data_IF_234049036577
#
_entry.id   IF_234049036577
#
_cell.length_a   1.000
_cell.length_b   1.000
_cell.length_c   1.000
_cell.angle_alpha   90.00
_cell.angle_beta   90.00
_cell.angle_gamma   90.00
#
_symmetry.space_group_name_H-M   'P 1'
#
loop_
_entity.id
_entity.type
_entity.pdbx_description
1 polymer ?
#
# COMPACT_ATOMS: atom_id res chain seq x y z
N UNK A 1 44.56 -55.70 26.22
CA UNK A 1 42.98 -56.38 25.15
C UNK A 1 42.66 -57.50 26.33
N UNK A 2 40.85 -57.45 26.38
CA UNK A 2 40.47 -56.95 25.82
C UNK A 2 39.05 -55.74 26.43
N UNK A 3 39.30 -54.78 24.86
CA UNK A 3 37.91 -54.64 24.11
C UNK A 3 36.41 -55.21 24.15
N UNK A 4 35.16 -54.15 24.65
CA UNK A 4 33.83 -54.46 24.44
C UNK A 4 32.93 -52.93 24.34
N UNK A 5 33.01 -52.71 23.38
CA UNK A 5 31.97 -52.49 22.61
C UNK A 5 31.08 -50.92 22.91
N UNK A 6 30.80 -50.11 22.12
CA UNK A 6 29.53 -49.31 21.53
C UNK A 6 29.02 -48.86 22.86
N UNK A 7 28.54 -47.70 22.85
CA UNK A 7 27.10 -46.92 22.68
C UNK A 7 27.71 -45.22 22.21
N UNK A 8 27.60 -45.25 21.09
CA UNK A 8 26.61 -44.54 20.64
C UNK A 8 26.21 -43.28 20.72
N UNK A 9 25.92 -42.09 19.87
CA UNK A 9 25.72 -41.39 19.32
C UNK A 9 25.97 -39.92 20.01
N UNK A 10 27.41 -39.39 18.91
CA UNK A 10 27.30 -38.06 18.64
C UNK A 10 25.67 -37.69 17.75
N UNK A 11 25.33 -36.47 17.73
CA UNK A 11 25.89 -34.90 17.75
C UNK A 11 25.06 -33.93 18.48
N UNK A 12 25.23 -33.69 19.89
CA UNK A 12 24.51 -32.77 20.50
C UNK A 12 24.90 -31.00 19.70
N UNK A 13 24.47 -30.97 18.26
CA UNK A 13 23.92 -29.96 17.41
C UNK A 13 22.89 -29.45 18.20
N UNK A 14 22.98 -28.40 19.62
CA UNK A 14 22.01 -27.89 20.33
C UNK A 14 22.15 -26.38 19.32
N UNK A 15 21.35 -26.66 18.10
CA UNK A 15 20.96 -25.11 17.40
C UNK A 15 20.19 -24.52 18.59
N UNK A 16 20.67 -24.28 19.45
CA UNK A 16 19.61 -23.04 20.23
C UNK A 16 19.09 -22.33 19.52
N UNK A 17 18.22 -22.18 18.86
CA UNK A 17 17.33 -20.88 18.61
C UNK A 17 17.56 -19.64 17.96
N UNK A 18 18.42 -19.29 16.88
CA UNK A 18 17.69 -18.42 16.20
C UNK A 18 16.05 -18.01 15.88
N UNK A 19 15.50 -18.08 16.83
CA UNK A 19 13.76 -17.18 16.61
C UNK A 19 13.61 -16.59 18.15
N UNK A 20 14.04 -15.65 18.53
CA UNK A 20 13.41 -14.02 18.82
C UNK A 20 13.38 -13.04 17.92
N UNK A 21 13.63 -13.32 16.54
CA UNK A 21 13.36 -11.68 15.71
C UNK A 21 12.47 -11.61 14.67
N UNK A 22 11.60 -12.46 14.85
CA UNK A 22 10.00 -12.12 14.05
C UNK A 22 8.98 -11.71 14.85
N UNK A 23 8.50 -11.30 16.01
CA UNK A 23 7.64 -10.25 16.58
C UNK A 23 7.59 -9.27 16.94
N UNK A 24 8.68 -7.74 16.16
CA UNK A 24 8.97 -6.98 15.94
C UNK A 24 9.32 -6.56 14.38
N UNK A 25 8.68 -6.38 13.52
CA UNK A 25 8.68 -5.18 12.53
C UNK A 25 7.06 -5.23 11.68
N UNK A 26 6.17 -5.34 11.96
CA UNK A 26 5.14 -4.44 10.94
C UNK A 26 5.11 -3.02 11.51
N UNK A 27 5.67 -2.79 12.38
CA UNK A 27 5.37 -1.37 13.05
C UNK A 27 5.99 -0.28 11.91
N UNK A 28 5.80 0.10 10.88
CA UNK A 28 6.75 1.64 10.32
C UNK A 28 6.82 2.01 10.88
N UNK A 29 7.91 2.56 11.22
CA UNK A 29 7.83 4.51 11.94
C UNK A 29 6.93 5.11 11.07
N UNK A 30 5.92 5.93 11.98
CA UNK A 30 5.19 6.90 11.33
C UNK A 30 6.28 8.14 10.52
N UNK A 31 7.42 8.33 10.74
CA UNK A 31 7.96 9.51 10.47
C UNK A 31 8.34 8.94 8.54
N UNK A 32 8.45 7.81 8.64
CA UNK A 32 8.52 7.01 6.86
C UNK A 32 7.38 7.47 6.21
N UNK A 33 6.76 7.27 7.10
CA UNK A 33 4.98 7.54 6.14
C UNK A 33 4.84 9.08 5.92
N UNK A 34 5.13 9.73 7.23
CA UNK A 34 5.02 11.82 7.06
C UNK A 34 5.66 12.04 6.15
N UNK A 35 7.11 11.58 5.86
CA UNK A 35 7.85 11.99 4.67
C UNK A 35 6.92 11.83 3.08
N UNK A 36 6.18 11.24 2.92
CA UNK A 36 5.72 11.28 2.10
C UNK A 36 4.89 12.05 1.70
N UNK A 37 4.55 13.35 2.32
CA UNK A 37 3.40 14.22 2.76
C UNK A 37 3.61 15.54 2.78
N UNK A 38 3.41 16.58 2.38
CA UNK A 38 3.75 18.04 2.24
C UNK A 38 3.37 18.24 3.45
N UNK A 39 3.48 19.49 4.10
CA UNK A 39 3.68 20.45 5.38
C UNK A 39 1.92 20.70 4.72
N UNK A 40 1.27 20.23 5.61
CA UNK A 40 -0.30 20.46 6.04
C UNK A 40 -1.21 19.43 5.77
N UNK A 41 -2.59 19.96 5.80
CA UNK A 41 -3.88 18.56 5.69
C UNK A 41 -3.52 18.16 3.97
N UNK A 42 -3.70 17.08 3.50
CA UNK A 42 -4.06 16.73 2.20
C UNK A 42 -5.20 16.85 1.87
N UNK A 43 -5.15 17.44 0.50
CA UNK A 43 -6.68 18.14 -0.39
C UNK A 43 -6.19 17.18 -1.38
N UNK A 44 -7.76 16.29 -1.52
CA UNK A 44 -8.02 15.78 -2.59
C UNK A 44 -8.98 15.97 -3.19
N UNK A 45 -9.04 16.20 -5.12
CA UNK A 45 -10.34 15.96 -5.66
C UNK A 45 -11.09 14.84 -5.02
N UNK A 46 -12.43 15.08 -5.18
CA UNK A 46 -13.77 14.21 -4.91
C UNK A 46 -14.67 14.62 -6.19
N UNK A 47 -15.06 13.50 -6.80
CA UNK A 47 -16.05 13.87 -7.37
C UNK A 47 -17.44 13.08 -6.95
N UNK A 48 -18.23 14.14 -6.41
CA UNK A 48 -19.77 14.58 -5.79
C UNK A 48 -21.10 13.98 -6.85
N UNK A 49 -21.09 12.53 -7.14
CA UNK A 49 -22.27 11.86 -7.82
C UNK A 49 -23.59 12.80 -8.24
N UNK A 50 -24.23 13.61 -7.21
CA UNK A 50 -25.61 14.03 -6.75
C UNK A 50 -25.26 15.71 -8.02
N UNK A 51 -24.19 16.31 -7.59
CA UNK A 51 -23.93 17.55 -8.30
C UNK A 51 -23.35 17.40 -9.74
N UNK A 52 -22.44 16.17 -9.87
CA UNK A 52 -21.98 16.28 -11.31
C UNK A 52 -20.65 16.97 -11.27
N UNK A 53 -20.69 17.62 -10.19
CA UNK A 53 -19.42 18.50 -9.88
C UNK A 53 -18.27 17.73 -9.21
N UNK A 54 -16.62 18.43 -9.34
CA UNK A 54 -15.47 17.50 -8.85
C UNK A 54 -15.08 18.59 -8.22
N UNK A 55 -14.68 18.89 -6.96
CA UNK A 55 -13.90 19.78 -6.00
C UNK A 55 -13.33 19.31 -5.03
N UNK A 56 -12.15 20.51 -4.94
CA UNK A 56 -11.04 20.04 -3.60
C UNK A 56 -11.29 20.24 -2.61
N UNK A 57 -11.26 19.09 -1.72
CA UNK A 57 -11.50 18.82 -0.27
C UNK A 57 -10.17 18.29 0.66
N UNK A 58 -10.29 18.96 1.63
CA UNK A 58 -9.22 18.09 2.70
C UNK A 58 -10.10 17.13 2.68
N UNK A 59 -9.15 16.11 2.95
CA UNK A 59 -9.36 15.09 3.73
C UNK A 59 -9.60 14.65 5.18
N UNK A 60 -10.82 15.06 5.27
CA UNK A 60 -11.75 14.73 6.58
C UNK A 60 -11.64 13.32 6.85
N UNK A 61 -11.45 12.90 7.68
CA UNK A 61 -11.51 11.28 8.09
C UNK A 61 -12.83 11.06 8.75
N UNK A 62 -14.35 11.64 8.11
CA UNK A 62 -15.69 10.80 8.15
C UNK A 62 -15.09 9.45 7.99
N UNK A 63 -15.03 8.60 9.06
CA UNK A 63 -15.49 7.14 9.12
C UNK A 63 -13.46 6.79 9.48
N UNK A 64 -13.22 7.44 10.72
CA UNK A 64 -11.64 6.06 11.21
C UNK A 64 -12.80 4.76 12.07
N UNK A 65 -13.92 4.73 11.84
CA UNK A 65 -13.99 3.14 12.00
C UNK A 65 -13.61 2.60 11.04
N UNK A 66 -12.03 1.87 11.27
CA UNK A 66 -10.95 0.90 11.29
C UNK A 66 -11.93 -0.21 10.55
N UNK A 67 -11.64 -0.35 9.46
CA UNK A 67 -11.91 -1.98 8.92
C UNK A 67 -10.89 -2.85 9.42
N UNK A 68 -10.62 -2.60 10.72
CA UNK A 68 -9.57 -3.30 11.68
C UNK A 68 -10.62 -3.33 13.25
N UNK A 69 -11.87 -3.31 13.11
CA UNK A 69 -12.45 -3.98 14.38
C UNK A 69 -12.03 -5.69 15.08
N UNK A 70 -11.44 -6.26 14.40
CA UNK A 70 -10.96 -7.12 14.89
C UNK A 70 -9.31 -7.17 15.03
N UNK A 71 -8.68 -6.74 15.03
CA UNK A 71 -7.04 -6.35 15.33
C UNK A 71 -6.98 -5.83 16.68
N UNK A 72 -6.03 -6.44 17.57
CA UNK A 72 -5.73 -5.97 19.10
C UNK A 72 -4.76 -5.00 19.39
N UNK A 73 -4.49 -4.44 17.56
CA UNK A 73 -3.25 -3.32 17.36
C UNK A 73 -3.87 -2.54 16.35
N UNK A 74 -4.59 -1.24 16.42
CA UNK A 74 -4.81 -0.33 15.66
C UNK A 74 -4.12 -0.11 14.12
N UNK A 75 -4.05 -0.61 13.58
CA UNK A 75 -3.27 -0.26 12.28
C UNK A 75 -3.12 1.30 11.79
N UNK A 76 -1.99 1.88 12.16
CA UNK A 76 -2.12 3.72 11.90
C UNK A 76 -2.73 3.92 10.33
N UNK A 77 -3.70 4.32 9.84
CA UNK A 77 -4.24 5.02 8.62
C UNK A 77 -3.96 6.20 8.33
N UNK A 78 -3.64 6.30 7.03
CA UNK A 78 -2.93 7.71 6.43
C UNK A 78 -3.83 7.72 5.38
N UNK A 79 -4.44 8.99 5.08
CA UNK A 79 -4.85 9.65 4.00
C UNK A 79 -4.16 9.15 2.47
N UNK A 80 -4.49 9.26 1.19
CA UNK A 80 -4.30 9.24 0.17
C UNK A 80 -5.33 9.66 -0.70
N UNK A 81 -4.94 10.56 -1.75
CA UNK A 81 -5.90 10.98 -2.65
C UNK A 81 -5.35 9.70 -3.82
N UNK A 82 -7.23 9.28 -4.57
CA UNK A 82 -7.40 8.29 -5.38
C UNK A 82 -7.73 8.39 -6.57
N UNK A 83 -7.77 8.06 -7.72
CA UNK A 83 -8.51 7.98 -9.02
C UNK A 83 -9.05 6.62 -8.85
N UNK A 84 -9.84 5.79 -9.11
CA UNK A 84 -10.10 4.88 -9.68
C UNK A 84 -11.32 4.66 -11.07
N UNK A 85 -11.14 4.60 -12.02
CA UNK A 85 -11.93 3.70 -13.51
C UNK A 85 -12.33 2.50 -13.44
N UNK A 86 -13.29 2.56 -14.00
CA UNK A 86 -14.09 0.88 -14.17
C UNK A 86 -15.28 1.09 -15.52
N UNK A 87 -14.28 0.48 -16.23
CA UNK A 87 -14.62 0.17 -17.96
C UNK A 87 -16.19 -0.85 -18.11
N UNK A 88 -16.77 -0.79 -18.28
CA UNK A 88 -18.07 -1.38 -18.52
C UNK A 88 -18.41 -1.12 -19.83
N UNK A 89 -18.39 -1.78 -20.38
CA UNK A 89 -18.93 -2.48 -22.13
C UNK A 89 -18.60 -1.05 -22.81
N UNK A 90 -19.75 -0.19 -22.73
CA UNK A 90 -19.86 1.16 -23.46
C UNK A 90 -19.69 2.57 -22.62
N UNK A 91 -19.18 2.63 -21.36
CA UNK A 91 -19.23 3.76 -20.50
C UNK A 91 -17.76 3.33 -19.33
N UNK A 92 -17.33 4.29 -18.92
CA UNK A 92 -16.26 4.51 -18.06
C UNK A 92 -16.96 5.63 -16.88
N UNK A 93 -16.67 4.62 -16.01
CA UNK A 93 -16.88 5.36 -14.59
C UNK A 93 -15.88 5.48 -13.46
N UNK A 94 -15.61 6.97 -13.88
CA UNK A 94 -14.17 7.75 -13.08
C UNK A 94 -14.95 7.81 -11.27
N UNK A 95 -13.94 7.80 -10.44
CA UNK A 95 -14.54 8.01 -9.29
C UNK A 95 -13.26 9.17 -8.45
N UNK A 96 -13.15 10.26 -8.22
CA UNK A 96 -11.82 10.34 -6.99
C UNK A 96 -12.16 10.58 -6.35
N UNK A 97 -12.01 10.76 -5.03
CA UNK A 97 -12.22 10.70 -3.73
C UNK A 97 -11.03 9.97 -2.68
N UNK A 98 -10.36 10.72 -1.67
CA UNK A 98 -9.74 10.60 -0.41
C UNK A 98 -9.94 9.23 0.49
N UNK A 99 -9.33 8.54 0.51
CA UNK A 99 -9.33 7.17 1.04
C UNK A 99 -8.21 7.37 1.96
N UNK A 100 -8.51 6.63 3.32
CA UNK A 100 -7.78 5.89 4.45
C UNK A 100 -6.54 5.02 3.97
N UNK A 101 -5.20 4.40 3.77
CA UNK A 101 -4.95 3.11 3.65
C UNK A 101 -3.99 3.01 5.22
N UNK A 102 -3.82 1.95 5.65
CA UNK A 102 -2.60 0.85 6.08
C UNK A 102 -1.55 2.10 6.01
N UNK A 103 -0.54 2.11 7.03
CA UNK A 103 0.92 2.73 6.76
C UNK A 103 1.57 2.37 5.14
N UNK A 104 1.56 0.62 5.68
CA UNK A 104 2.36 0.05 4.50
C UNK A 104 1.89 0.26 2.73
N UNK A 105 0.86 0.62 2.89
CA UNK A 105 -0.40 0.42 1.20
C UNK A 105 -0.16 2.14 1.14
N UNK A 106 0.06 2.59 2.02
CA UNK A 106 0.12 4.71 1.71
C UNK A 106 2.03 4.38 0.99
N UNK A 107 2.92 3.87 1.57
CA UNK A 107 4.12 4.22 0.96
C UNK A 107 3.88 3.45 -0.40
N UNK A 108 3.16 2.52 -1.03
CA UNK A 108 2.91 2.06 -2.26
C UNK A 108 2.38 2.98 -3.51
N UNK A 109 1.84 4.28 -2.62
CA UNK A 109 0.92 5.29 -3.50
C UNK A 109 2.58 6.59 -3.95
N UNK A 110 2.66 6.66 -5.27
CA UNK A 110 3.05 7.26 -5.75
C UNK A 110 3.71 9.11 -4.52
N UNK A 111 4.45 9.58 -4.72
CA UNK A 111 4.25 11.22 -3.73
C UNK A 111 3.50 12.07 -4.56
N UNK A 112 3.90 12.72 -5.88
CA UNK A 112 3.41 13.15 -6.66
C UNK A 112 2.19 13.04 -7.54
N UNK A 113 2.06 12.21 -8.57
CA UNK A 113 1.56 11.78 -9.81
C UNK A 113 0.51 10.49 -9.25
N UNK A 114 -0.65 10.67 -9.63
CA UNK A 114 -1.45 9.21 -9.65
C UNK A 114 -0.91 8.62 -10.97
N UNK A 115 0.12 7.33 -10.70
CA UNK A 115 0.30 6.59 -11.90
C UNK A 115 -1.13 5.28 -11.98
N UNK A 116 -1.15 5.32 -13.42
CA UNK A 116 -2.07 4.38 -13.86
C UNK A 116 -1.48 2.66 -13.29
N UNK A 117 -2.53 2.16 -12.38
CA UNK A 117 -1.95 0.86 -12.23
C UNK A 117 -3.48 -0.02 -12.74
N UNK A 118 -3.05 -1.08 -14.13
CA UNK A 118 -4.08 -1.44 -15.08
C UNK A 118 -4.29 -2.53 -14.48
N UNK A 119 -5.26 -3.55 -13.64
CA UNK A 119 -5.71 -4.47 -13.21
C UNK A 119 -6.44 -5.24 -14.34
N UNK A 120 -6.89 -6.36 -14.23
CA UNK A 120 -8.30 -7.58 -14.92
C UNK A 120 -8.26 -7.08 -16.27
N UNK A 121 -7.28 -7.34 -17.04
CA UNK A 121 -7.47 -6.89 -18.42
C UNK A 121 -7.82 -5.37 -18.92
N UNK A 122 -7.55 -4.38 -17.97
CA UNK A 122 -8.16 -2.87 -18.28
C UNK A 122 -9.29 -2.82 -17.83
N UNK A 123 -10.10 -3.57 -17.54
CA UNK A 123 -11.85 -3.72 -16.83
C UNK A 123 -11.60 -2.49 -15.84
N UNK A 124 -10.50 -2.49 -14.93
CA UNK A 124 -10.36 -1.55 -14.06
C UNK A 124 -8.57 -1.11 -14.09
N UNK A 125 -8.53 0.86 -13.89
CA UNK A 125 -7.76 0.84 -13.33
C UNK A 125 -7.63 2.34 -12.36
N UNK A 126 -6.77 1.91 -11.41
CA UNK A 126 -6.38 2.76 -10.16
C UNK A 126 -5.01 3.76 -10.08
N UNK A 127 -5.29 4.85 -9.67
CA UNK A 127 -3.99 5.10 -8.78
C UNK A 127 -3.90 5.86 -7.82
N UNK A 128 -3.22 5.67 -6.51
CA UNK A 128 -2.80 6.80 -5.30
C UNK A 128 -1.75 7.58 -5.65
N UNK A 129 -2.56 8.54 -4.65
CA UNK A 129 -0.81 9.64 -4.24
C UNK A 129 -1.38 10.62 -3.09
N UNK A 130 0.07 10.99 -2.32
CA UNK A 130 0.62 11.73 -1.58
C UNK A 130 0.37 13.42 -1.37
N UNK A 131 0.63 13.63 -2.50
CA UNK A 131 0.49 15.59 -2.82
C UNK A 131 -1.08 15.86 -3.09
N UNK A 132 -1.29 17.08 -2.44
CA UNK A 132 -2.62 17.57 -2.58
C UNK A 132 -2.80 18.16 -4.09
N UNK A 133 -3.78 17.61 -4.50
CA UNK A 133 -4.80 17.95 -6.00
C UNK A 133 -4.23 16.82 -6.75
N UNK A 134 -3.23 15.55 -6.37
CA UNK A 134 -2.83 14.72 -7.50
C UNK A 134 -3.38 14.03 -7.85
N UNK A 135 -4.33 13.72 -7.22
CA UNK A 135 -5.37 12.86 -8.23
C UNK A 135 -6.44 13.61 -9.00
N UNK A 136 -5.82 15.06 -9.76
CA UNK A 136 -7.01 15.46 -10.69
C UNK A 136 -6.59 14.89 -11.81
N UNK A 137 -5.76 13.91 -12.37
CA UNK A 137 -5.29 13.17 -13.68
C UNK A 137 -4.66 11.92 -13.18
N UNK A 138 -5.10 11.15 -13.98
CA UNK A 138 -4.44 9.85 -14.19
C UNK A 138 -3.46 9.53 -15.36
N UNK A 139 -2.16 9.83 -14.51
CA UNK A 139 -1.53 9.30 -15.95
C UNK A 139 -0.70 8.03 -16.04
N UNK A 140 -0.77 7.76 -17.53
CA UNK A 140 0.41 6.37 -17.71
C UNK A 140 1.56 5.94 -17.00
N UNK A 141 1.43 4.77 -16.33
CA UNK A 141 2.88 4.51 -15.69
C UNK A 141 3.78 4.38 -16.72
N UNK A 142 5.78 4.97 -16.85
CA UNK A 142 6.52 4.60 -17.51
C UNK A 142 6.74 3.04 -17.57
N UNK A 143 6.64 2.65 -18.76
CA UNK A 143 7.25 1.31 -19.27
C UNK A 143 8.67 0.99 -18.88
N UNK A 144 9.11 0.15 -18.14
CA UNK A 144 10.51 0.38 -18.00
C UNK A 144 11.65 0.01 -19.22
N UNK A 145 12.34 0.83 -19.77
CA UNK A 145 13.28 0.90 -21.44
C UNK A 145 13.86 -0.38 -21.07
N UNK A 146 14.38 -0.87 -20.13
CA UNK A 146 14.98 -1.74 -20.60
C UNK A 146 14.13 -3.02 -19.44
N UNK A 147 13.50 -4.48 -20.26
CA UNK A 147 13.54 -5.43 -19.71
C UNK A 147 14.99 -6.57 -19.73
N UNK A 148 15.67 -6.30 -18.38
CA UNK A 148 16.40 -7.56 -18.77
C UNK A 148 16.03 -8.71 -19.41
N UNK A 149 16.47 -9.65 -20.23
CA UNK A 149 16.49 -11.07 -20.36
C UNK A 149 16.58 -11.57 -19.14
N UNK A 150 15.68 -12.65 -18.91
CA UNK A 150 15.25 -13.33 -17.66
C UNK A 150 16.72 -14.46 -18.25
N UNK A 151 17.88 -14.49 -17.07
CA UNK A 151 18.91 -15.29 -17.09
C UNK A 151 18.07 -16.95 -17.06
N UNK A 152 17.81 -17.64 -18.11
CA UNK A 152 17.80 -18.96 -17.86
C UNK A 152 18.82 -19.70 -17.58
#
# INVERSE_FOLDING_TARGET
>A
SPFIFLLLISPSVALASVIDRSRNSYHLEPEIVLDRYENGPLECYNYNNMTGTTELQVCHGEGGHSLANNIDHPIAAYPACLIAKINKKDTTVTKQLCVYFPSIAVLDCDKSHCLENIRNNGRHSSCCCTTSGCNGRMLPRPQPILSFPDLE
#
